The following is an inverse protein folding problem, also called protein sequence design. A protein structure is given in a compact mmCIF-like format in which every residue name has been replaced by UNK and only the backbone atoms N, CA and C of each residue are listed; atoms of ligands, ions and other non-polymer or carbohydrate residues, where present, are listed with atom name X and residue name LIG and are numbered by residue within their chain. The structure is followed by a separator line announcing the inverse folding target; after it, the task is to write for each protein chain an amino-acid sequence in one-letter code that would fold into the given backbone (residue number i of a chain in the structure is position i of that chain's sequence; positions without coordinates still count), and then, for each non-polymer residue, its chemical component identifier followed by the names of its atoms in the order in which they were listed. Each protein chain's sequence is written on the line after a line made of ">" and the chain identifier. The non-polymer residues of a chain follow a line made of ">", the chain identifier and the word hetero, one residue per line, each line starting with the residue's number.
data_IF_007540566868
#
_entry.id   IF_007540566868
#
_cell.length_a   1.000
_cell.length_b   1.000
_cell.length_c   1.000
_cell.angle_alpha   90.00
_cell.angle_beta   90.00
_cell.angle_gamma   90.00
#
_symmetry.space_group_name_H-M   'P 1'
#
loop_
_entity.id
_entity.type
_entity.pdbx_description
1 polymer ?
#
# COMPACT_ATOMS: atom_id res chain seq x y z
N UNK A 1 11.25 21.37 35.33
CA UNK A 1 10.49 19.93 36.63
C UNK A 1 9.48 19.45 35.77
N UNK A 2 8.60 19.49 34.80
CA UNK A 2 7.87 19.55 33.85
C UNK A 2 8.23 18.65 32.63
N UNK A 3 9.74 19.02 32.30
CA UNK A 3 10.17 17.37 30.92
C UNK A 3 10.78 16.40 31.53
N UNK A 4 10.72 16.58 32.78
CA UNK A 4 11.53 15.27 33.38
C UNK A 4 10.43 13.71 33.83
N UNK A 5 9.00 13.99 33.97
CA UNK A 5 8.27 13.57 33.84
C UNK A 5 7.37 13.14 32.85
N UNK A 6 7.86 13.31 31.57
CA UNK A 6 7.53 12.53 30.29
C UNK A 6 8.44 11.51 29.75
N UNK A 7 9.17 10.88 30.17
CA UNK A 7 10.49 9.97 30.31
C UNK A 7 10.10 8.37 31.20
N UNK A 8 9.46 7.65 30.81
CA UNK A 8 9.38 6.54 31.66
C UNK A 8 8.26 6.18 33.12
N UNK A 9 7.40 7.03 32.91
CA UNK A 9 6.00 6.78 33.66
C UNK A 9 5.23 5.99 33.59
N UNK A 10 4.31 5.59 34.05
CA UNK A 10 3.02 5.03 33.64
C UNK A 10 2.15 5.63 33.00
N UNK A 11 2.26 6.78 33.24
CA UNK A 11 1.43 8.04 32.52
C UNK A 11 2.00 7.92 31.37
N UNK A 12 2.98 7.57 30.53
CA UNK A 12 3.57 7.22 28.80
C UNK A 12 2.41 6.63 28.61
N UNK A 13 2.36 5.88 29.67
CA UNK A 13 1.65 4.36 28.78
C UNK A 13 0.54 4.42 28.65
N UNK A 14 -0.40 5.30 29.41
CA UNK A 14 -1.74 5.43 29.65
C UNK A 14 -2.13 6.46 28.44
N UNK A 15 -0.86 7.33 28.51
CA UNK A 15 -1.15 8.15 26.57
C UNK A 15 -1.30 7.92 25.65
N UNK A 16 -0.05 6.09 25.46
CA UNK A 16 -0.73 5.60 24.05
C UNK A 16 -1.59 4.73 24.16
N UNK A 17 -2.32 4.50 25.22
CA UNK A 17 -3.99 3.93 24.61
C UNK A 17 -5.37 4.62 24.82
N UNK A 18 -4.53 6.57 25.30
CA UNK A 18 -5.91 6.92 24.59
C UNK A 18 -5.66 7.98 23.63
N UNK A 19 -5.22 8.36 22.65
CA UNK A 19 -5.68 8.63 21.85
C UNK A 19 -4.89 7.77 20.78
N UNK A 20 -6.19 8.13 19.62
CA UNK A 20 -6.19 7.11 18.65
C UNK A 20 -6.11 7.57 16.88
N UNK A 21 -5.91 6.89 16.25
CA UNK A 21 -5.48 7.76 14.94
C UNK A 21 -6.38 6.39 13.97
N UNK A 22 -7.25 6.63 12.54
CA UNK A 22 -8.00 6.13 11.96
C UNK A 22 -7.39 5.86 10.12
N UNK A 23 -7.05 5.25 9.84
CA UNK A 23 -6.93 4.68 8.29
C UNK A 23 -8.09 4.50 7.82
N UNK A 24 -8.02 4.81 6.74
CA UNK A 24 -9.21 4.33 5.40
C UNK A 24 -8.39 3.94 4.26
N UNK A 25 -8.79 3.01 3.91
CA UNK A 25 -8.23 2.47 2.27
C UNK A 25 -9.17 2.71 1.14
N UNK A 26 -9.33 3.07 0.53
CA UNK A 26 -10.60 3.46 -0.67
C UNK A 26 -9.75 2.57 -1.93
N UNK A 27 -10.87 2.03 -2.11
CA UNK A 27 -10.50 1.36 -3.43
C UNK A 27 -11.84 1.11 -4.33
N UNK A 28 -11.75 0.44 -5.78
CA UNK A 28 -12.39 0.83 -6.36
C UNK A 28 -14.21 -0.08 -6.26
N UNK A 29 -14.14 -1.27 -5.29
CA UNK A 29 -15.00 -1.79 -4.89
C UNK A 29 -15.51 -1.84 -3.43
N UNK A 30 -14.53 -0.98 -2.77
CA UNK A 30 -14.61 -1.49 -1.22
C UNK A 30 -13.62 -0.33 -0.57
N UNK A 31 -14.04 -0.05 0.93
CA UNK A 31 -13.26 0.43 1.96
C UNK A 31 -13.28 -0.23 2.90
N UNK A 32 -11.71 0.11 3.25
CA UNK A 32 -11.22 -0.71 4.89
C UNK A 32 -10.92 0.36 5.40
N UNK A 33 -11.15 -0.22 6.97
CA UNK A 33 -10.87 0.96 7.77
C UNK A 33 -10.56 0.63 9.21
N UNK A 34 -9.30 0.93 9.70
CA UNK A 34 -8.61 0.86 11.15
C UNK A 34 -8.74 1.45 12.03
N UNK A 35 -8.93 1.33 13.01
CA UNK A 35 -8.44 2.14 14.51
C UNK A 35 -6.89 1.67 15.21
N UNK A 36 -6.53 2.16 15.20
CA UNK A 36 -5.33 2.15 16.24
C UNK A 36 -4.72 3.06 17.15
N UNK A 37 -4.28 2.66 18.43
CA UNK A 37 -3.95 3.31 19.60
C UNK A 37 -2.47 3.84 19.11
N UNK A 38 -1.99 4.73 19.60
CA UNK A 38 -0.34 5.46 19.82
C UNK A 38 0.80 4.14 20.38
N UNK A 39 0.36 3.16 20.61
CA UNK A 39 1.08 2.21 20.69
C UNK A 39 1.29 1.12 19.71
N UNK A 40 0.98 1.53 18.58
CA UNK A 40 0.82 0.64 17.31
C UNK A 40 -0.15 -0.51 17.35
N UNK A 41 -1.24 -0.60 18.20
CA UNK A 41 -2.76 -1.53 18.64
C UNK A 41 -3.48 -1.53 18.04
N UNK A 42 -4.16 -2.57 17.02
CA UNK A 42 -5.33 -2.59 16.05
C UNK A 42 -6.23 -2.72 17.46
N UNK A 43 -6.86 -1.75 17.66
CA UNK A 43 -8.19 -1.52 18.43
C UNK A 43 -9.27 -2.18 17.63
N UNK A 44 -9.45 -2.10 16.37
CA UNK A 44 -10.39 -2.15 15.12
C UNK A 44 -10.24 -2.12 14.23
N UNK A 45 -10.89 -3.16 12.93
CA UNK A 45 -10.59 -2.89 11.76
C UNK A 45 -12.26 -3.78 11.35
N UNK A 46 -12.56 -2.60 9.79
CA UNK A 46 -13.62 -3.56 8.96
C UNK A 46 -13.29 -3.29 7.53
N UNK A 47 -14.44 -4.18 6.65
CA UNK A 47 -14.17 -4.02 5.66
C UNK A 47 -15.03 -3.98 4.93
N UNK A 48 -15.56 -2.97 3.98
CA UNK A 48 -17.12 -2.58 3.78
C UNK A 48 -16.98 -2.94 2.14
N UNK A 49 -17.89 -3.68 1.33
CA UNK A 49 -18.00 -3.03 -0.15
C UNK A 49 -18.97 -2.10 0.05
N UNK A 50 -18.40 -1.42 -0.82
CA UNK A 50 -18.98 0.21 -1.75
C UNK A 50 -18.24 -0.05 -2.66
N UNK A 51 -18.77 0.41 -3.54
CA UNK A 51 -18.28 0.64 -4.89
C UNK A 51 -17.75 2.20 -5.18
N UNK A 52 -16.78 2.67 -5.30
CA UNK A 52 -16.49 3.91 -5.63
C UNK A 52 -17.16 5.08 -6.42
N UNK A 53 -18.04 6.18 -6.80
CA UNK A 53 -17.83 6.78 -7.32
C UNK A 53 -17.48 8.00 -7.25
N UNK A 54 -17.60 9.10 -8.67
CA UNK A 54 -16.77 10.57 -8.47
C UNK A 54 -17.87 11.42 -7.99
N UNK A 55 -19.11 10.97 -7.16
CA UNK A 55 -20.31 11.67 -6.74
C UNK A 55 -20.33 12.22 -5.30
N UNK A 56 -20.75 12.87 -4.57
CA UNK A 56 -20.74 13.53 -3.32
C UNK A 56 -21.44 12.75 -2.84
N UNK A 57 -22.66 11.95 -2.96
CA UNK A 57 -23.18 10.78 -2.07
C UNK A 57 -22.22 10.17 -1.77
N UNK A 58 -21.07 9.86 -2.54
CA UNK A 58 -20.05 8.84 -1.94
C UNK A 58 -19.45 9.15 -0.72
N UNK A 59 -19.14 10.36 -0.89
CA UNK A 59 -18.52 11.17 0.11
C UNK A 59 -19.15 10.90 1.24
N UNK A 60 -20.73 11.28 1.71
CA UNK A 60 -21.54 11.10 2.56
C UNK A 60 -21.62 10.15 3.14
N UNK A 61 -22.13 9.24 2.36
CA UNK A 61 -21.75 7.38 2.07
C UNK A 61 -20.89 7.12 3.11
N UNK A 62 -19.14 7.43 2.36
CA UNK A 62 -17.97 6.68 3.62
C UNK A 62 -18.07 7.38 5.16
N UNK A 63 -18.48 8.92 5.37
CA UNK A 63 -18.80 9.27 6.07
C UNK A 63 -19.48 8.95 7.14
N UNK A 64 -20.96 8.54 6.90
CA UNK A 64 -21.69 7.59 7.57
C UNK A 64 -20.87 6.27 7.77
N UNK A 65 -20.60 5.54 6.83
CA UNK A 65 -19.79 4.00 7.91
C UNK A 65 -18.44 4.50 8.43
N UNK A 66 -17.68 5.67 8.44
CA UNK A 66 -16.80 6.16 9.45
C UNK A 66 -17.56 6.39 10.94
N UNK A 67 -18.27 7.22 10.87
CA UNK A 67 -19.40 7.20 12.33
C UNK A 67 -19.34 6.09 12.83
N UNK A 68 -20.48 5.51 12.05
CA UNK A 68 -20.88 3.84 12.74
C UNK A 68 -19.99 3.22 12.82
N UNK A 69 -18.59 2.78 12.30
CA UNK A 69 -17.58 2.36 12.79
C UNK A 69 -16.44 2.79 14.11
N UNK A 70 -16.54 4.14 14.24
CA UNK A 70 -16.33 4.90 15.05
C UNK A 70 -17.37 4.59 16.18
N UNK A 71 -18.57 4.56 16.59
CA UNK A 71 -19.85 4.21 17.44
C UNK A 71 -19.03 3.32 18.58
N UNK A 72 -19.21 3.79 20.08
CA UNK A 72 -18.97 3.06 21.10
C UNK A 72 -17.57 2.96 21.29
N UNK A 73 -16.59 3.34 20.75
CA UNK A 73 -15.25 3.42 20.41
C UNK A 73 -14.18 3.60 20.92
N UNK A 74 -14.61 5.10 20.93
CA UNK A 74 -14.03 6.50 21.39
C UNK A 74 -14.46 7.22 22.23
N UNK A 75 -13.88 8.03 23.04
CA UNK A 75 -14.62 9.31 23.85
C UNK A 75 -14.23 10.25 23.00
N UNK A 76 -14.97 11.52 22.87
CA UNK A 76 -15.15 13.10 22.07
C UNK A 76 -14.13 13.14 21.73
N UNK A 77 -12.60 13.23 22.50
CA UNK A 77 -11.46 14.26 21.80
C UNK A 77 -10.14 13.15 21.74
N UNK A 78 -10.36 11.53 21.47
CA UNK A 78 -9.28 10.92 21.47
C UNK A 78 -9.06 10.64 20.23
N UNK A 79 -9.65 11.44 19.14
CA UNK A 79 -9.10 10.52 17.81
C UNK A 79 -8.35 11.77 17.05
N UNK A 80 -6.82 11.76 16.98
CA UNK A 80 -6.38 12.61 16.55
C UNK A 80 -6.35 13.16 15.35
N UNK A 81 -6.83 12.56 13.76
CA UNK A 81 -7.11 12.37 12.67
C UNK A 81 -7.65 11.39 11.83
N UNK A 82 -7.82 11.45 10.68
CA UNK A 82 -7.79 10.15 9.69
C UNK A 82 -7.10 10.30 8.75
N UNK A 83 -6.15 9.04 8.43
CA UNK A 83 -5.65 9.00 7.16
C UNK A 83 -6.18 8.28 5.96
N UNK A 84 -6.01 8.97 5.06
CA UNK A 84 -6.92 8.20 3.83
C UNK A 84 -5.93 8.24 2.73
N UNK A 85 -5.63 6.35 2.62
CA UNK A 85 -4.94 6.16 1.37
C UNK A 85 -5.37 5.49 -0.22
N UNK A 86 -5.50 6.63 -0.94
CA UNK A 86 -6.02 6.06 -2.59
C UNK A 86 -5.24 5.68 -3.66
N UNK A 87 -6.07 4.94 -4.67
CA UNK A 87 -4.81 5.08 -5.35
C UNK A 87 -4.29 5.54 -6.38
N UNK A 88 -3.46 6.05 -6.72
CA UNK A 88 -3.48 7.43 -8.02
C UNK A 88 -2.27 8.32 -7.67
N UNK A 89 -2.26 9.10 -8.25
CA UNK A 89 -1.16 10.42 -8.05
C UNK A 89 -1.82 11.35 -7.33
N UNK A 90 -1.67 12.19 -6.35
CA UNK A 90 -2.03 12.80 -5.09
C UNK A 90 -0.98 14.30 -4.95
N UNK A 91 -2.02 15.28 -5.48
CA UNK A 91 -1.62 16.71 -5.15
C UNK A 91 -1.79 16.99 -3.65
N UNK A 92 -1.22 16.70 -2.57
CA UNK A 92 -1.23 17.08 -1.18
C UNK A 92 -1.45 18.34 -0.85
N UNK A 93 -1.30 19.39 -1.35
CA UNK A 93 -1.22 20.57 -0.82
C UNK A 93 -2.81 20.89 -1.81
N UNK A 94 -3.18 20.91 -3.13
CA UNK A 94 -4.31 21.16 -3.83
C UNK A 94 -5.39 20.43 -3.41
N UNK A 95 -5.15 18.86 -2.90
CA UNK A 95 -5.82 17.82 -2.01
C UNK A 95 -7.03 17.42 -3.35
N UNK A 96 -6.15 16.78 -4.36
CA UNK A 96 -6.60 16.72 -6.11
C UNK A 96 -6.13 15.58 -5.84
N UNK A 97 -6.62 14.32 -6.36
CA UNK A 97 -6.19 13.23 -7.21
C UNK A 97 -6.37 13.44 -8.49
N UNK A 98 -5.33 13.90 -8.96
CA UNK A 98 -4.58 14.50 -10.36
C UNK A 98 -4.94 13.47 -10.99
N UNK A 99 -4.51 11.90 -10.77
CA UNK A 99 -4.99 10.49 -12.25
C UNK A 99 -4.76 9.62 -11.24
N UNK A 100 -6.39 8.80 -11.26
CA UNK A 100 -6.66 7.39 -10.48
C UNK A 100 -6.70 6.70 -11.67
N UNK A 101 -6.24 5.53 -12.89
CA UNK A 101 -6.67 4.77 -13.38
C UNK A 101 -7.51 3.27 -12.64
N UNK A 102 -6.90 3.22 -11.60
CA UNK A 102 -7.79 2.38 -10.54
C UNK A 102 -9.18 2.94 -10.58
N UNK A 103 -9.41 4.31 -9.97
CA UNK A 103 -10.69 4.31 -10.17
C UNK A 103 -11.39 5.42 -11.58
N UNK A 104 -10.74 5.20 -12.41
CA UNK A 104 -11.17 5.77 -13.61
C UNK A 104 -11.73 8.06 -13.10
N UNK A 105 -10.60 7.85 -12.15
CA UNK A 105 -11.25 9.56 -12.02
C UNK A 105 -9.56 10.22 -12.56
N UNK A 106 -10.13 11.60 -12.97
CA UNK A 106 -8.50 12.66 -13.17
C UNK A 106 -9.55 14.16 -12.58
N UNK A 107 -8.30 14.92 -11.89
CA UNK A 107 -8.49 16.23 -11.24
C UNK A 107 -9.64 16.08 -10.06
N UNK A 108 -9.83 15.18 -9.48
CA UNK A 108 -11.01 14.99 -8.90
C UNK A 108 -10.40 15.76 -7.23
N UNK A 109 -11.48 16.35 -6.66
CA UNK A 109 -11.32 16.67 -5.64
C UNK A 109 -11.62 16.68 -4.42
N UNK A 110 -10.58 16.00 -3.20
CA UNK A 110 -10.59 15.19 -2.03
C UNK A 110 -11.43 16.15 -0.94
N UNK A 111 -11.54 17.55 -1.65
CA UNK A 111 -12.39 18.41 0.24
C UNK A 111 -13.72 17.86 0.18
N UNK A 112 -14.28 17.54 -0.96
CA UNK A 112 -15.92 17.29 -0.05
C UNK A 112 -15.76 15.79 0.42
N UNK A 113 -15.04 14.81 0.77
CA UNK A 113 -14.36 13.91 1.08
C UNK A 113 -13.90 14.35 2.71
N UNK A 114 -13.49 15.38 2.82
CA UNK A 114 -12.32 16.21 4.21
C UNK A 114 -13.77 16.94 4.80
N UNK A 115 -14.43 17.57 4.26
CA UNK A 115 -15.64 18.23 4.74
C UNK A 115 -16.54 17.40 4.93
N UNK A 116 -17.08 16.03 4.60
CA UNK A 116 -18.23 15.11 4.83
C UNK A 116 -17.41 14.12 6.09
N UNK A 117 -15.98 13.86 6.53
CA UNK A 117 -15.66 13.74 7.68
C UNK A 117 -15.29 14.52 8.28
N UNK A 118 -15.36 15.87 9.11
CA UNK A 118 -15.37 16.29 9.79
C UNK A 118 -14.20 16.67 10.77
N UNK A 119 -13.34 15.58 10.46
CA UNK A 119 -12.38 15.28 11.72
C UNK A 119 -11.10 15.48 10.99
N UNK A 120 -9.69 15.96 11.26
CA UNK A 120 -8.53 16.42 10.07
C UNK A 120 -8.22 15.32 9.45
N UNK A 121 -8.12 14.97 8.00
CA UNK A 121 -7.69 14.34 6.87
C UNK A 121 -6.47 14.42 6.21
N UNK A 122 -6.22 13.31 6.03
CA UNK A 122 -4.51 13.15 5.45
C UNK A 122 -4.61 12.45 4.51
N UNK A 123 -4.26 12.45 3.11
CA UNK A 123 -4.59 12.23 1.82
C UNK A 123 -3.30 11.31 1.59
N UNK A 124 -3.14 10.06 1.26
CA UNK A 124 -1.86 9.92 0.64
C UNK A 124 -2.23 8.69 -0.84
N UNK A 125 -1.40 8.85 -1.49
CA UNK A 125 -1.45 7.40 -2.35
C UNK A 125 -1.26 6.49 -1.44
N UNK A 126 -2.01 5.42 -2.15
CA UNK A 126 -2.13 3.97 -1.22
C UNK A 126 -0.51 2.89 -1.49
N UNK A 127 0.49 3.25 -2.10
CA UNK A 127 1.59 2.20 -2.31
C UNK A 127 2.39 3.48 -1.26
N UNK A 128 2.49 4.36 -1.74
CA UNK A 128 3.10 5.31 -0.30
C UNK A 128 2.67 5.34 1.05
N UNK A 129 1.40 5.15 1.26
CA UNK A 129 0.81 5.00 2.73
C UNK A 129 1.51 3.79 3.39
N UNK A 130 1.43 2.70 2.17
CA UNK A 130 2.35 1.08 2.44
C UNK A 130 3.43 1.37 2.82
N UNK A 131 4.21 2.26 2.00
CA UNK A 131 5.85 2.37 2.41
C UNK A 131 5.86 2.83 4.19
N UNK A 132 5.09 3.80 4.19
CA UNK A 132 4.70 4.51 5.35
C UNK A 132 4.80 3.65 6.51
N UNK A 133 3.63 2.85 6.85
CA UNK A 133 3.87 1.79 7.68
C UNK A 133 5.12 0.50 7.91
N UNK A 134 5.50 0.97 7.08
CA UNK A 134 6.95 -0.48 7.01
C UNK A 134 8.08 0.73 8.03
N UNK A 135 8.18 0.19 8.72
CA UNK A 135 9.34 1.03 10.13
C UNK A 135 9.59 1.44 9.23
N UNK A 136 10.15 2.67 9.14
CA UNK A 136 10.70 3.70 8.63
C UNK A 136 12.76 3.62 8.88
N UNK A 137 12.54 3.84 10.04
CA UNK A 137 13.56 3.37 11.07
C UNK A 137 14.29 2.08 10.78
N UNK A 138 13.46 1.10 10.10
CA UNK A 138 13.85 -0.34 9.34
C UNK A 138 14.21 -0.49 8.07
N UNK A 139 14.18 0.51 7.47
CA UNK A 139 14.51 0.79 6.27
C UNK A 139 14.71 1.99 5.42
N UNK A 140 15.60 2.46 6.27
CA UNK A 140 15.79 3.99 5.89
C UNK A 140 15.81 4.51 4.38
N UNK A 141 16.55 3.56 3.49
CA UNK A 141 16.35 3.40 1.78
C UNK A 141 16.18 1.95 1.56
N UNK A 142 14.43 2.38 0.91
CA UNK A 142 14.05 1.08 0.45
C UNK A 142 12.81 1.55 -0.75
N UNK A 143 12.73 0.18 -1.78
CA UNK A 143 11.43 0.78 -2.57
C UNK A 143 10.67 -0.26 -2.22
N UNK A 144 9.30 -0.02 -1.75
CA UNK A 144 8.25 -0.76 -2.06
C UNK A 144 7.62 -1.33 -2.83
N UNK A 145 7.34 -2.90 -3.41
CA UNK A 145 5.99 -2.95 -4.66
C UNK A 145 4.69 -3.58 -3.93
N UNK A 146 3.75 -2.66 -4.64
CA UNK A 146 2.60 -3.14 -3.69
C UNK A 146 2.15 -3.99 -4.42
N UNK A 147 1.94 -5.64 -4.79
CA UNK A 147 1.66 -6.37 -5.91
C UNK A 147 0.24 -6.61 -5.22
N UNK A 148 -0.88 -5.58 -5.67
CA UNK A 148 -2.21 -5.69 -5.70
C UNK A 148 -3.02 -5.81 -6.57
N UNK A 149 -4.35 -5.92 -6.79
CA UNK A 149 -4.72 -6.01 -8.25
C UNK A 149 -4.31 -5.03 -9.77
N UNK A 150 -3.53 -3.99 -9.17
CA UNK A 150 -2.33 -2.98 -10.16
C UNK A 150 -1.01 -3.31 -9.20
N UNK A 151 -0.34 -2.65 -9.79
CA UNK A 151 1.46 -2.92 -9.66
C UNK A 151 1.37 -1.22 -9.00
N UNK A 152 1.28 -1.02 -7.89
CA UNK A 152 1.99 0.10 -7.45
C UNK A 152 3.18 0.14 -6.93
N UNK A 153 3.76 1.01 -6.34
CA UNK A 153 5.22 1.25 -5.93
C UNK A 153 5.56 2.55 -5.36
N UNK A 154 6.35 2.65 -4.03
CA UNK A 154 6.73 3.59 -3.50
C UNK A 154 8.29 3.72 -3.16
N UNK A 155 8.78 4.45 -2.76
CA UNK A 155 10.43 4.66 -2.06
C UNK A 155 10.63 5.53 -1.27
N UNK A 156 11.67 5.23 -0.23
CA UNK A 156 12.15 5.85 0.74
C UNK A 156 13.47 6.48 0.24
N UNK A 157 14.38 7.24 0.68
CA UNK A 157 15.11 7.68 0.66
C UNK A 157 15.70 8.80 2.03
N UNK A 158 16.72 8.35 2.90
CA UNK A 158 17.04 8.75 4.11
C UNK A 158 15.77 8.97 5.13
N UNK A 159 14.49 7.79 5.14
CA UNK A 159 13.53 7.71 6.06
C UNK A 159 12.43 8.64 5.61
N UNK A 160 12.59 9.12 4.12
CA UNK A 160 11.81 10.13 3.62
C UNK A 160 11.02 9.56 2.38
N UNK A 161 9.60 9.87 2.34
CA UNK A 161 9.14 9.37 1.13
C UNK A 161 9.30 10.08 0.02
N UNK A 162 10.30 9.33 -1.14
CA UNK A 162 10.48 10.02 -2.23
C UNK A 162 9.56 10.06 -2.97
N UNK A 163 8.60 11.59 -3.47
CA UNK A 163 7.47 11.72 -4.40
C UNK A 163 7.94 12.26 -5.89
N UNK A 164 9.21 12.88 -5.67
CA UNK A 164 9.25 13.16 -7.35
C UNK A 164 8.88 14.80 -7.13
N UNK A 165 9.31 15.29 -8.87
CA UNK A 165 8.89 16.65 -8.51
C UNK A 165 7.54 16.95 -8.62
N UNK A 166 6.90 15.41 -9.41
CA UNK A 166 5.72 15.90 -10.00
C UNK A 166 4.25 15.13 -9.70
N UNK A 167 5.25 14.38 -8.78
CA UNK A 167 4.66 13.49 -7.30
C UNK A 167 4.02 11.97 -8.07
N UNK A 168 4.82 11.68 -9.22
CA UNK A 168 4.96 10.25 -10.01
C UNK A 168 6.23 9.63 -9.76
N UNK A 169 7.00 9.54 -8.94
CA UNK A 169 8.00 8.62 -8.53
C UNK A 169 7.35 7.59 -7.97
N UNK A 170 7.53 6.14 -8.49
CA UNK A 170 7.29 5.11 -7.70
C UNK A 170 6.26 4.42 -8.55
N UNK A 171 6.20 5.31 -9.95
CA UNK A 171 4.82 4.54 -10.86
C UNK A 171 5.80 3.25 -11.46
N UNK A 172 6.56 2.63 -10.78
CA UNK A 172 7.04 1.05 -11.23
C UNK A 172 5.96 -0.04 -11.99
N UNK A 173 5.08 0.06 -11.92
CA UNK A 173 4.02 -0.93 -12.65
C UNK A 173 3.75 -0.38 -13.97
N UNK A 174 4.17 1.39 -14.57
CA UNK A 174 4.23 1.62 -15.38
C UNK A 174 5.74 1.45 -16.65
N UNK A 175 6.31 0.77 -15.98
CA UNK A 175 8.04 0.82 -16.52
C UNK A 175 7.78 -0.29 -17.43
N UNK A 176 8.45 0.13 -18.73
CA UNK A 176 8.00 -1.03 -19.71
C UNK A 176 9.17 -2.17 -19.28
N UNK A 177 8.30 -3.47 -19.59
CA UNK A 177 9.26 -4.70 -19.07
C UNK A 177 9.25 -5.67 -20.20
N UNK A 178 8.30 -5.82 -20.84
CA UNK A 178 8.32 -6.29 -22.23
C UNK A 178 7.94 -5.02 -23.25
N UNK A 179 9.14 -4.69 -23.93
CA UNK A 179 8.56 -4.24 -25.42
C UNK A 179 7.80 -4.51 -26.23
N UNK A 180 6.35 -3.90 -26.58
CA UNK A 180 5.46 -4.87 -27.34
C UNK A 180 4.36 -5.63 -26.80
N UNK A 181 4.78 -6.44 -25.48
CA UNK A 181 3.75 -6.65 -25.43
C UNK A 181 2.51 -6.64 -24.71
N UNK A 182 2.19 -7.31 -23.44
CA UNK A 182 0.81 -7.21 -23.01
C UNK A 182 0.09 -6.08 -22.53
N UNK A 183 -0.95 -5.34 -23.15
CA UNK A 183 -1.79 -4.33 -23.14
C UNK A 183 -1.99 -3.90 -21.72
N UNK A 184 -1.41 -2.79 -21.55
CA UNK A 184 -1.71 -2.17 -19.57
C UNK A 184 -3.25 -1.50 -19.75
N UNK A 185 -3.71 -1.35 -18.54
CA UNK A 185 -4.84 -0.23 -18.60
C UNK A 185 -4.49 1.16 -18.48
N UNK A 186 -3.52 1.25 -18.73
CA UNK A 186 -2.89 3.14 -18.98
C UNK A 186 -2.97 2.92 -20.26
N UNK A 187 -3.06 2.19 -21.14
CA UNK A 187 -2.91 2.24 -22.62
C UNK A 187 -1.50 1.99 -23.58
N UNK A 188 -0.54 1.74 -22.60
CA UNK A 188 0.44 1.37 -23.33
C UNK A 188 0.39 -0.23 -23.37
N UNK A 189 1.75 -0.77 -23.95
CA UNK A 189 2.09 -2.29 -23.95
C UNK A 189 3.61 -2.17 -23.73
N UNK A 190 3.20 -3.72 -22.43
CA UNK A 190 4.50 -4.37 -21.90
C UNK A 190 4.78 -3.30 -20.80
N UNK A 191 3.89 -2.96 -19.72
CA UNK A 191 4.37 -2.19 -19.00
C UNK A 191 4.25 -3.30 -17.48
N UNK A 192 4.96 -3.43 -16.50
CA UNK A 192 5.28 -4.24 -15.61
C UNK A 192 3.93 -5.06 -15.17
N UNK A 193 3.44 -3.64 -14.53
CA UNK A 193 2.00 -4.09 -13.63
C UNK A 193 1.17 -5.26 -14.94
N UNK A 194 1.17 -5.46 -16.31
CA UNK A 194 0.74 -6.04 -16.93
C UNK A 194 0.84 -7.57 -16.83
N UNK A 195 2.30 -7.45 -15.96
CA UNK A 195 3.26 -9.07 -16.02
C UNK A 195 3.02 -9.78 -14.13
N UNK A 196 3.07 -8.07 -13.20
CA UNK A 196 3.75 -8.95 -11.67
C UNK A 196 2.39 -7.96 -11.30
N UNK A 197 1.16 -8.00 -11.60
CA UNK A 197 0.08 -7.23 -10.27
C UNK A 197 -0.72 -8.52 -10.39
N UNK A 198 -1.37 -8.56 -8.90
CA UNK A 198 -2.00 -10.02 -8.67
C UNK A 198 -3.00 -10.16 -9.45
N UNK A 199 -3.85 -9.26 -10.53
CA UNK A 199 -4.74 -9.35 -11.37
C UNK A 199 -4.54 -10.79 -12.38
N UNK A 200 -2.97 -11.23 -12.93
CA UNK A 200 -2.44 -11.62 -13.47
C UNK A 200 -2.44 -13.46 -12.71
N UNK A 201 -2.88 -13.34 -11.62
CA UNK A 201 -2.67 -14.40 -11.48
C UNK A 201 -4.43 -14.63 -11.30
N UNK A 202 -5.34 -13.75 -10.75
CA UNK A 202 -6.67 -13.76 -10.52
C UNK A 202 -7.25 -13.60 -11.58
N UNK A 203 -6.69 -13.54 -13.26
CA UNK A 203 -7.40 -13.14 -14.45
C UNK A 203 -8.71 -12.62 -14.23
N UNK A 204 -8.07 -11.37 -13.71
CA UNK A 204 -9.15 -9.88 -13.39
C UNK A 204 -10.22 -10.12 -12.48
N UNK A 205 -9.82 -10.98 -11.20
CA UNK A 205 -10.97 -11.35 -10.44
C UNK A 205 -12.08 -12.35 -10.79
N UNK A 206 -12.01 -13.59 -12.05
CA UNK A 206 -12.26 -14.91 -12.13
C UNK A 206 -11.90 -15.69 -11.12
N UNK A 207 -10.88 -15.32 -10.61
CA UNK A 207 -10.78 -16.48 -9.28
C UNK A 207 -10.16 -15.35 -8.25
N UNK A 208 -10.30 -16.08 -6.76
CA UNK A 208 -9.29 -15.26 -6.10
C UNK A 208 -7.91 -15.86 -5.91
N UNK A 209 -6.98 -15.07 -5.18
CA UNK A 209 -5.87 -15.09 -5.24
C UNK A 209 -5.62 -16.53 -4.45
N UNK A 210 -6.32 -16.89 -3.14
CA UNK A 210 -5.92 -18.03 -2.27
C UNK A 210 -6.88 -19.12 -2.87
N UNK A 211 -7.68 -18.85 -4.12
CA UNK A 211 -8.22 -20.55 -4.97
C UNK A 211 -7.10 -20.43 -5.90
N UNK A 212 -6.36 -19.76 -5.94
CA UNK A 212 -4.93 -19.86 -7.40
C UNK A 212 -3.61 -20.77 -6.53
N UNK A 213 -3.72 -19.97 -5.17
CA UNK A 213 -2.64 -20.91 -4.53
C UNK A 213 -2.76 -22.32 -4.18
N UNK A 214 -4.08 -22.15 -3.36
CA UNK A 214 -4.54 -23.91 -3.46
C UNK A 214 -4.69 -24.71 -5.17
N UNK A 215 -4.70 -24.02 -5.84
CA UNK A 215 -4.11 -25.17 -7.15
C UNK A 215 -2.92 -25.01 -7.85
N UNK A 216 -2.29 -24.40 -7.18
CA UNK A 216 -0.43 -24.63 -6.98
C UNK A 216 -0.24 -26.01 -5.94
N UNK A 217 -0.65 -25.62 -4.92
CA UNK A 217 -0.54 -26.43 -3.74
C UNK A 217 -1.14 -28.22 -4.02
N UNK A 218 -2.28 -27.96 -4.92
CA UNK A 218 -2.95 -29.32 -5.84
C UNK A 218 -1.95 -29.89 -6.79
N UNK A 219 -0.99 -29.34 -7.30
CA UNK A 219 -0.04 -29.40 -8.42
C UNK A 219 -0.74 -29.23 -10.09
N UNK A 220 -1.60 -28.50 -10.00
CA UNK A 220 -1.90 -27.96 -11.47
C UNK A 220 -0.77 -27.83 -12.02
N UNK A 221 -0.84 -28.20 -13.05
CA UNK A 221 0.76 -27.87 -14.42
C UNK A 221 0.73 -26.45 -14.84
N UNK A 222 -0.74 -25.77 -15.70
CA UNK A 222 -0.78 -25.15 -15.48
C UNK A 222 -0.69 -23.65 -14.79
N UNK A 223 -1.14 -23.94 -13.75
CA UNK A 223 -1.18 -23.00 -12.79
C UNK A 223 0.33 -22.76 -12.14
N UNK A 224 0.57 -23.78 -11.82
CA UNK A 224 2.51 -23.91 -11.75
C UNK A 224 3.50 -22.91 -13.06
N UNK A 225 3.06 -23.55 -13.98
CA UNK A 225 3.30 -22.55 -14.96
C UNK A 225 3.57 -20.98 -14.92
N UNK A 226 2.15 -20.82 -15.33
CA UNK A 226 1.42 -19.46 -14.84
C UNK A 226 2.44 -18.63 -13.69
N UNK A 227 2.62 -19.39 -12.46
CA UNK A 227 3.24 -18.68 -11.40
C UNK A 227 4.48 -18.84 -11.65
N UNK A 228 5.39 -19.62 -12.51
CA UNK A 228 6.86 -19.74 -12.37
C UNK A 228 7.18 -18.38 -13.33
N UNK A 229 5.97 -18.22 -14.83
CA UNK A 229 6.40 -16.93 -15.38
C UNK A 229 5.79 -15.52 -14.91
N UNK A 230 4.94 -15.79 -13.83
CA UNK A 230 4.80 -14.16 -12.98
C UNK A 230 5.99 -14.16 -11.93
N UNK A 231 6.92 -15.11 -11.38
CA UNK A 231 8.01 -15.11 -11.08
C UNK A 231 9.06 -14.73 -11.51
N UNK A 232 9.33 -15.14 -12.88
CA UNK A 232 10.61 -14.55 -13.84
C UNK A 232 10.34 -13.53 -14.24
N UNK A 233 9.45 -12.98 -14.44
CA UNK A 233 8.67 -11.51 -14.64
C UNK A 233 9.45 -10.56 -13.39
N UNK A 234 8.80 -10.61 -12.17
CA UNK A 234 8.43 -10.05 -11.49
C UNK A 234 10.09 -10.33 -10.78
N UNK A 235 11.10 -11.04 -10.89
CA UNK A 235 12.65 -10.79 -10.92
C UNK A 235 13.15 -10.36 -11.81
N UNK A 236 12.86 -10.24 -13.15
CA UNK A 236 13.36 -8.96 -14.00
C UNK A 236 12.87 -7.44 -13.40
N UNK A 237 12.20 -7.29 -13.31
CA UNK A 237 11.80 -6.02 -12.74
C UNK A 237 12.77 -5.63 -11.10
N UNK A 238 12.61 -6.46 -10.17
CA UNK A 238 13.35 -6.59 -8.86
C UNK A 238 14.96 -6.56 -9.46
N UNK A 239 15.31 -6.69 -10.17
CA UNK A 239 16.96 -6.94 -11.24
C UNK A 239 17.37 -5.78 -11.57
N UNK A 240 16.04 -4.96 -12.24
CA UNK A 240 15.75 -2.99 -12.92
C UNK A 240 15.95 -2.55 -11.88
N UNK A 241 14.97 -2.96 -10.95
CA UNK A 241 14.91 -1.28 -9.63
C UNK A 241 16.05 -1.63 -8.61
N UNK A 242 16.84 -2.83 -8.75
CA UNK A 242 18.11 -2.92 -7.58
C UNK A 242 19.34 -2.47 -8.23
N UNK A 243 19.41 -2.37 -10.01
CA UNK A 243 20.95 -2.12 -10.53
C UNK A 243 20.31 -0.14 -10.59
N UNK A 244 18.97 0.37 -10.82
CA UNK A 244 18.77 1.37 -10.83
C UNK A 244 19.25 2.52 -9.48
N UNK A 245 18.55 1.91 -8.30
CA UNK A 245 18.42 2.09 -7.22
C UNK A 245 19.47 1.71 -5.84
N UNK A 246 19.84 1.21 -6.15
CA UNK A 246 20.72 0.22 -4.88
C UNK A 246 20.27 0.28 -3.55
N UNK A 247 19.05 -0.36 -3.95
CA UNK A 247 18.29 0.20 -2.36
C UNK A 247 17.49 -1.22 -2.05
N UNK A 248 17.19 -1.65 -0.54
CA UNK A 248 16.16 -2.61 -0.57
C UNK A 248 15.07 -2.52 -0.86
N UNK A 249 14.53 -4.04 -1.59
CA UNK A 249 13.28 -3.98 -2.16
C UNK A 249 12.01 -4.97 -1.03
N UNK A 250 11.26 -4.28 -1.22
CA UNK A 250 10.36 -4.36 -0.09
C UNK A 250 8.97 -5.22 -0.79
N UNK A 251 8.34 -6.50 -0.85
CA UNK A 251 7.41 -6.96 -1.43
C UNK A 251 6.26 -6.83 -0.50
N UNK A 252 4.98 -6.38 -0.97
CA UNK A 252 3.98 -6.13 -0.48
C UNK A 252 2.59 -6.47 -1.33
N UNK A 253 1.50 -6.15 -0.65
CA UNK A 253 0.36 -6.11 -1.14
C UNK A 253 -0.08 -7.69 -1.19
N UNK A 254 -1.58 -7.72 -1.67
CA UNK A 254 -2.01 -9.35 -2.09
C UNK A 254 -0.85 -10.38 -2.00
N UNK A 255 -0.40 -10.30 -3.29
CA UNK A 255 1.11 -11.09 -3.24
C UNK A 255 2.06 -11.19 -2.73
N UNK A 256 2.19 -10.27 -2.11
CA UNK A 256 3.54 -9.95 -1.11
C UNK A 256 2.99 -10.94 -0.19
N UNK A 257 2.19 -11.14 0.28
CA UNK A 257 1.74 -11.77 1.75
C UNK A 257 1.97 -12.98 1.65
N UNK A 258 1.79 -13.81 0.23
CA UNK A 258 1.93 -15.36 -0.57
C UNK A 258 3.74 -15.38 -0.81
N UNK A 259 4.12 -14.76 -1.18
CA UNK A 259 5.72 -14.23 -1.69
C UNK A 259 6.56 -15.20 -0.48
N UNK A 260 6.15 -14.86 0.91
CA UNK A 260 6.83 -15.72 1.98
C UNK A 260 7.29 -16.82 1.77
N UNK A 261 6.72 -18.01 1.26
CA UNK A 261 7.22 -18.78 0.72
C UNK A 261 7.86 -19.37 0.10
N UNK A 262 7.82 -18.28 -1.27
CA UNK A 262 8.69 -18.59 -2.43
C UNK A 262 9.91 -17.47 -2.76
N UNK A 263 10.02 -16.76 -1.11
CA UNK A 263 11.43 -15.93 -1.23
C UNK A 263 12.08 -17.38 -2.01
N UNK A 264 12.59 -17.98 -1.68
CA UNK A 264 14.21 -18.62 -1.96
C UNK A 264 13.96 -18.82 -3.59
N UNK A 265 13.25 -19.74 -4.37
CA UNK A 265 12.76 -19.77 -5.48
C UNK A 265 12.99 -18.27 -6.61
N UNK A 266 11.90 -17.17 -5.97
CA UNK A 266 12.26 -15.92 -6.31
C UNK A 266 14.04 -15.36 -6.15
N UNK A 267 13.95 -15.24 -5.44
CA UNK A 267 15.86 -15.20 -5.06
C UNK A 267 16.48 -15.89 -5.97
N UNK A 268 16.24 -16.78 -6.66
CA UNK A 268 17.33 -18.00 -7.39
C UNK A 268 16.64 -17.18 -8.77
N UNK A 269 16.26 -16.79 -8.98
CA UNK A 269 15.38 -16.30 -10.51
C UNK A 269 16.15 -15.14 -10.73
N UNK A 270 16.26 -13.85 -9.11
CA UNK A 270 16.61 -12.81 -9.37
C UNK A 270 17.84 -12.84 -9.47
N UNK A 271 18.71 -14.00 -8.93
CA UNK A 271 20.50 -13.72 -9.26
C UNK A 271 20.50 -14.42 -10.37
N UNK A 272 19.83 -15.15 -11.25
CA UNK A 272 19.86 -15.00 -12.81
C UNK A 272 20.37 -13.89 -13.39
N UNK A 273 19.48 -12.58 -13.35
CA UNK A 273 19.43 -11.26 -13.69
C UNK A 273 20.81 -10.27 -13.33
N UNK A 274 21.22 -11.33 -12.37
CA UNK A 274 21.91 -9.91 -11.30
C UNK A 274 23.77 -10.60 -11.05
N UNK A 275 24.88 -9.80 -11.89
CA UNK A 275 25.64 -10.40 -11.96
C UNK A 275 27.09 -9.64 -11.06
N UNK A 276 26.15 -8.60 -10.50
CA UNK A 276 26.88 -8.30 -9.16
C UNK A 276 27.07 -8.07 -7.63
N UNK A 277 25.95 -9.09 -7.41
CA UNK A 277 25.81 -9.59 -5.99
C UNK A 277 26.22 -10.61 -5.97
N UNK A 278 25.81 -11.56 -4.47
CA UNK A 278 26.34 -12.75 -4.45
C UNK A 278 25.07 -13.54 -3.48
N UNK A 279 24.00 -12.63 -3.28
CA UNK A 279 22.97 -13.04 -2.33
C UNK A 279 21.61 -11.83 -2.60
N UNK A 280 20.66 -12.37 -1.93
CA UNK A 280 19.32 -11.55 -2.49
C UNK A 280 19.08 -10.91 -1.31
N UNK A 281 19.62 -10.35 -0.11
CA UNK A 281 19.28 -10.37 1.09
C UNK A 281 18.83 -8.56 1.07
N UNK A 282 19.21 -7.98 -0.37
CA UNK A 282 18.05 -6.61 -0.35
C UNK A 282 16.62 -7.27 -0.58
N UNK A 283 16.30 -8.00 -0.62
CA UNK A 283 14.89 -8.54 -1.02
C UNK A 283 14.33 -8.78 0.48
N UNK A 284 13.17 -8.15 0.53
CA UNK A 284 12.47 -8.38 1.63
C UNK A 284 10.68 -8.43 1.43
N UNK A 285 10.48 -9.31 2.49
CA UNK A 285 8.78 -8.91 2.58
C UNK A 285 8.44 -8.22 3.76
N UNK A 286 7.00 -7.86 2.96
CA UNK A 286 6.43 -6.80 3.71
C UNK A 286 6.27 -7.25 5.50
N UNK A 287 6.10 -6.89 6.67
CA UNK A 287 5.69 -6.81 7.79
C UNK A 287 4.22 -7.02 8.20
N UNK A 288 3.86 -6.37 7.47
CA UNK A 288 1.86 -6.48 7.54
C UNK A 288 1.32 -7.23 6.14
N UNK A 289 0.59 -8.18 6.29
CA UNK A 289 0.00 -8.57 5.15
C UNK A 289 -1.06 -7.75 4.83
N UNK A 290 -1.70 -7.74 3.35
CA UNK A 290 -2.55 -6.65 3.06
C UNK A 290 -3.61 -5.43 3.75
N UNK A 291 -4.48 -5.83 4.17
CA UNK A 291 -5.05 -5.02 5.32
C UNK A 291 -4.86 -4.18 6.23
N UNK A 292 -3.34 -4.20 6.71
CA UNK A 292 -2.70 -3.63 7.33
C UNK A 292 -1.77 -2.60 7.19
N UNK A 293 -1.34 -2.86 6.05
CA UNK A 293 0.07 -2.12 5.28
C UNK A 293 -0.36 -0.70 5.18
N UNK A 294 -1.56 -0.45 4.26
CA UNK A 294 -2.16 0.69 4.17
C UNK A 294 -2.32 1.88 4.91
N UNK A 295 -2.99 1.07 6.15
CA UNK A 295 -3.87 1.57 7.13
C UNK A 295 -2.89 1.97 8.50
N UNK A 296 -1.71 1.35 8.72
CA UNK A 296 -0.81 2.02 9.48
C UNK A 296 0.28 3.14 9.14
N UNK A 297 0.01 3.25 7.74
CA UNK A 297 1.03 4.90 7.37
C UNK A 297 0.78 6.14 8.08
N UNK A 298 -0.28 5.97 8.32
CA UNK A 298 -1.07 7.29 8.93
C UNK A 298 -1.08 7.70 10.36
N UNK A 299 -0.07 6.95 11.04
CA UNK A 299 0.61 7.01 12.32
C UNK A 299 1.74 7.50 12.80
N UNK A 300 2.59 8.12 11.64
CA UNK A 300 3.54 9.30 11.97
C UNK A 300 2.92 10.49 12.94
N UNK A 301 3.72 10.92 13.83
CA UNK A 301 3.71 12.20 14.80
C UNK A 301 4.27 13.32 13.93
N UNK A 302 4.92 12.78 12.87
CA UNK A 302 5.36 14.01 12.05
C UNK A 302 4.70 14.42 10.84
N UNK A 303 3.22 13.82 10.97
CA UNK A 303 1.73 14.60 9.56
C UNK A 303 1.05 15.60 10.52
N UNK A 304 1.15 15.36 11.87
CA UNK A 304 -0.07 15.47 12.60
C UNK A 304 0.44 17.14 13.35
N UNK A 305 1.62 16.93 13.66
CA UNK A 305 2.22 18.20 14.40
C UNK A 305 2.56 19.48 12.99
#
# INVERSE_FOLDING_TARGET
>A
EIASCLVGSEMCIRDRSYCHAMGILITANHIEMVLVNLGDEIIKKDRIRLKFTAELSYCTEVAQKVKTFLEGELAKDTLLGIGVAIPGIIDQKERIVLKSHALGIENYSLRFLEQALEIPVYFENDANAAMLAEKKQKYPNAIYLSLNHTLGGAFCIDGKLFRGQNQKAGEFGHMILVPGGRKCYCGKSGCADAYCAASVLTQDNRQSLDAFMEKIESGDEKILQTWNEYLDHLAVLISNLRMAYDMDIILGGDVGGVLSDYMIPLGEKVMAYNGFEHDVSYLKNCSYTVSYTHLRAHETRGNLV
#
